data_IF_472112384994
#
_entry.id   IF_472112384994
#
_cell.length_a   1.000
_cell.length_b   1.000
_cell.length_c   1.000
_cell.angle_alpha   90.00
_cell.angle_beta   90.00
_cell.angle_gamma   90.00
#
_symmetry.space_group_name_H-M   'P 1'
#
loop_
_entity.id
_entity.type
_entity.pdbx_description
1 polymer ?
#
# COMPACT_ATOMS: atom_id res chain seq x y z
N UNK A 1 35.50 -1.72 34.47
CA UNK A 1 35.68 -3.11 33.52
C UNK A 1 36.04 -2.85 31.87
N UNK A 2 36.89 -3.42 31.26
CA UNK A 2 37.26 -3.38 29.97
C UNK A 2 36.30 -3.85 29.04
N UNK A 3 35.77 -3.76 28.06
CA UNK A 3 34.82 -4.47 26.54
C UNK A 3 35.33 -5.48 26.35
N UNK A 4 34.72 -6.69 26.68
CA UNK A 4 35.10 -8.15 25.62
C UNK A 4 35.15 -7.85 24.30
N UNK A 5 36.79 -8.58 24.09
CA UNK A 5 37.01 -8.15 22.31
C UNK A 5 37.23 -9.81 21.89
N UNK A 6 37.05 -10.99 22.80
CA UNK A 6 37.13 -12.29 22.55
C UNK A 6 35.63 -12.72 22.41
N UNK A 7 35.29 -14.01 21.68
CA UNK A 7 33.91 -14.59 21.89
C UNK A 7 33.76 -14.88 23.08
N UNK A 8 34.49 -15.55 23.83
CA UNK A 8 34.38 -15.96 25.17
C UNK A 8 34.70 -14.76 26.47
N UNK A 9 34.25 -13.55 26.05
CA UNK A 9 34.71 -12.78 27.10
C UNK A 9 33.18 -11.97 27.50
N UNK A 10 33.30 -11.78 28.83
CA UNK A 10 31.96 -10.88 29.20
C UNK A 10 31.79 -9.83 28.54
N UNK A 11 30.18 -9.06 28.16
CA UNK A 11 29.96 -8.34 27.75
C UNK A 11 29.87 -7.13 28.70
N UNK A 12 30.31 -5.71 28.76
CA UNK A 12 29.76 -5.15 29.13
C UNK A 12 28.98 -3.91 29.26
N UNK A 13 28.70 -3.47 30.26
CA UNK A 13 27.13 -2.12 30.27
C UNK A 13 26.98 -1.16 29.14
N UNK A 14 28.45 -0.92 28.64
CA UNK A 14 28.36 -0.47 27.36
C UNK A 14 28.27 -1.09 26.10
N UNK A 15 28.32 -1.98 25.99
CA UNK A 15 28.51 -2.73 24.71
C UNK A 15 26.90 -3.32 24.58
N UNK A 16 26.67 -3.49 25.68
CA UNK A 16 24.69 -3.97 26.07
C UNK A 16 24.01 -2.49 25.78
N UNK A 17 24.38 -1.49 25.97
CA UNK A 17 23.46 -0.75 26.20
C UNK A 17 23.34 -0.04 24.34
N UNK A 18 24.41 -0.43 23.67
CA UNK A 18 24.74 0.24 22.06
C UNK A 18 24.35 -0.77 21.52
N UNK A 19 24.34 -2.29 21.70
CA UNK A 19 23.73 -2.75 21.19
C UNK A 19 22.04 -3.10 20.93
N UNK A 20 21.54 -2.65 22.22
CA UNK A 20 19.99 -2.23 22.76
C UNK A 20 19.27 -0.93 22.19
N UNK A 21 20.30 -0.19 21.53
CA UNK A 21 20.17 0.86 20.76
C UNK A 21 20.04 0.73 19.79
N UNK A 22 20.91 0.06 19.15
CA UNK A 22 21.04 -0.69 17.79
C UNK A 22 19.88 -1.24 17.45
N UNK A 23 19.45 -2.15 18.23
CA UNK A 23 18.06 -3.32 17.81
C UNK A 23 17.04 -2.39 18.02
N UNK A 24 16.57 -0.99 18.97
CA UNK A 24 15.55 -0.14 19.10
C UNK A 24 15.50 0.47 17.84
N UNK A 25 16.75 1.46 17.73
CA UNK A 25 16.74 2.32 16.22
C UNK A 25 16.56 1.42 14.91
N UNK A 26 16.87 0.06 14.80
CA UNK A 26 16.56 -0.64 13.99
C UNK A 26 15.07 -1.52 14.29
N UNK A 27 14.77 -1.18 15.21
CA UNK A 27 12.81 -1.64 14.69
C UNK A 27 11.85 -0.39 15.19
N UNK A 28 12.01 0.22 15.51
CA UNK A 28 11.39 1.89 15.46
C UNK A 28 11.39 1.93 13.62
N UNK A 29 12.91 1.93 12.95
CA UNK A 29 12.84 2.50 11.65
C UNK A 29 11.92 0.70 10.72
N UNK A 30 11.86 -0.31 11.12
CA UNK A 30 11.10 -1.36 10.35
C UNK A 30 9.62 -0.97 10.65
N UNK A 31 9.37 -0.54 11.94
CA UNK A 31 8.15 -0.69 12.76
C UNK A 31 7.39 0.69 11.64
N UNK A 32 8.59 1.94 11.40
CA UNK A 32 7.97 3.50 10.72
C UNK A 32 7.58 2.63 9.28
N UNK A 33 8.75 2.02 8.64
CA UNK A 33 8.49 1.14 7.22
C UNK A 33 7.14 0.54 7.02
N UNK A 34 7.02 -0.83 7.97
CA UNK A 34 5.60 -1.62 7.90
C UNK A 34 4.21 -0.42 8.47
N UNK A 35 4.08 0.67 9.27
CA UNK A 35 3.32 1.83 8.57
C UNK A 35 3.38 2.86 7.80
N UNK A 36 4.03 2.73 7.34
CA UNK A 36 3.88 3.86 5.81
C UNK A 36 3.30 2.98 4.84
N UNK A 37 4.26 1.98 4.46
CA UNK A 37 3.77 1.01 3.48
C UNK A 37 2.28 0.34 3.95
N UNK A 38 1.61 0.08 4.96
CA UNK A 38 0.44 -0.39 5.39
C UNK A 38 -0.55 1.01 5.00
N UNK A 39 -0.25 2.17 5.33
CA UNK A 39 -0.58 4.20 4.96
C UNK A 39 -0.81 3.84 3.80
N UNK A 40 0.15 3.36 2.81
CA UNK A 40 0.00 3.55 1.48
C UNK A 40 -0.71 2.37 0.85
N UNK A 41 -0.76 1.29 1.20
CA UNK A 41 -2.03 0.14 0.56
C UNK A 41 -3.51 0.89 0.74
N UNK A 42 -3.94 1.43 1.96
CA UNK A 42 -5.21 2.22 2.15
C UNK A 42 -5.02 3.54 1.28
N UNK A 43 -4.21 4.46 1.24
CA UNK A 43 -4.18 5.22 0.56
C UNK A 43 -4.17 4.54 -1.45
N UNK A 44 -4.10 3.68 -1.99
CA UNK A 44 -4.29 3.07 -3.28
C UNK A 44 -5.57 2.01 -3.05
N UNK A 45 -6.48 1.70 -2.14
CA UNK A 45 -7.98 1.90 -1.62
C UNK A 45 -8.31 2.59 -1.92
N UNK A 46 -8.60 4.09 -1.48
CA UNK A 46 -9.25 5.14 -1.56
C UNK A 46 -8.96 5.65 -3.19
N UNK A 47 -7.68 5.30 -4.14
CA UNK A 47 -7.50 6.31 -4.84
C UNK A 47 -8.45 5.23 -5.79
N UNK A 48 -8.11 3.70 -6.14
CA UNK A 48 -8.94 2.55 -6.36
C UNK A 48 -10.90 3.19 -6.62
N UNK A 49 -11.12 3.33 -4.79
CA UNK A 49 -12.67 3.23 -5.05
C UNK A 49 -12.79 4.68 -5.38
N UNK A 50 -12.25 5.96 -5.50
CA UNK A 50 -12.43 7.17 -6.05
C UNK A 50 -12.62 6.90 -7.92
N UNK A 51 -12.39 6.13 -8.48
CA UNK A 51 -12.25 6.00 -9.57
C UNK A 51 -13.84 5.65 -10.46
N UNK A 52 -14.53 6.47 -10.54
CA UNK A 52 -15.68 6.24 -11.64
C UNK A 52 -16.02 5.32 -12.29
N UNK A 53 -16.80 4.90 -12.12
CA UNK A 53 -17.56 3.51 -13.25
C UNK A 53 -18.34 3.87 -14.34
N UNK A 54 -18.44 3.02 -15.72
CA UNK A 54 -19.32 3.18 -16.76
C UNK A 54 -20.89 2.93 -16.57
N UNK A 55 -21.43 3.62 -16.69
CA UNK A 55 -23.01 4.03 -16.63
C UNK A 55 -23.49 4.06 -17.88
N UNK A 56 -23.02 4.19 -19.01
CA UNK A 56 -23.39 3.87 -20.16
C UNK A 56 -24.01 2.30 -20.90
N UNK A 57 -24.95 1.84 -20.93
CA UNK A 57 -25.04 0.61 -21.59
C UNK A 57 -24.06 0.59 -23.12
N UNK A 58 -23.42 -0.41 -23.38
CA UNK A 58 -22.79 -0.64 -24.74
C UNK A 58 -21.36 0.05 -24.49
N UNK A 59 -21.07 0.81 -23.56
CA UNK A 59 -19.70 1.87 -23.83
C UNK A 59 -19.13 1.08 -22.29
N UNK A 60 -17.38 1.76 -23.11
CA UNK A 60 -16.58 1.42 -21.80
C UNK A 60 -16.11 2.71 -21.18
N UNK A 61 -15.86 2.68 -20.46
CA UNK A 61 -15.07 4.20 -19.53
C UNK A 61 -13.54 3.71 -19.02
N UNK A 62 -12.15 4.95 -19.68
CA UNK A 62 -11.27 4.97 -18.39
C UNK A 62 -11.57 5.74 -17.62
N UNK A 63 -11.07 5.64 -16.60
CA UNK A 63 -10.75 6.35 -15.26
C UNK A 63 -9.97 6.74 -14.81
N UNK A 64 -9.08 8.00 -14.11
CA UNK A 64 -8.18 8.11 -12.81
C UNK A 64 -8.24 8.59 -11.58
N UNK A 65 -7.40 8.41 -11.13
CA UNK A 65 -8.40 8.69 -9.95
C UNK A 65 -7.05 8.69 -8.43
N UNK A 66 -6.70 9.42 -7.70
CA UNK A 66 -5.94 9.47 -6.27
C UNK A 66 -6.72 9.39 -5.23
N UNK A 67 -5.13 9.04 -4.14
CA UNK A 67 -6.23 8.75 -2.73
C UNK A 67 -4.59 9.22 -1.87
N UNK A 68 -5.35 9.49 -0.26
CA UNK A 68 -4.17 9.89 0.51
C UNK A 68 -4.54 9.80 1.86
N UNK A 69 -3.02 9.09 2.21
CA UNK A 69 -3.66 8.51 3.72
C UNK A 69 -2.56 7.92 4.27
N UNK A 70 -2.43 8.71 6.03
CA UNK A 70 -1.64 8.35 6.68
C UNK A 70 -0.20 8.87 6.19
N UNK A 71 -0.06 10.21 5.50
CA UNK A 71 1.26 10.85 5.25
C UNK A 71 1.54 10.09 3.51
N UNK A 72 0.78 9.57 2.93
CA UNK A 72 1.19 8.20 1.80
C UNK A 72 -0.43 8.82 0.34
N UNK A 73 0.41 8.58 -0.44
CA UNK A 73 -0.35 9.09 -1.40
C UNK A 73 -0.23 7.97 -2.58
N UNK A 74 -1.48 7.84 -3.65
CA UNK A 74 -1.58 6.78 -4.93
C UNK A 74 -1.83 7.18 -5.68
N UNK A 75 -1.92 6.71 -6.60
CA UNK A 75 -2.80 7.00 -7.82
C UNK A 75 -3.10 5.48 -8.81
N UNK A 76 -4.44 5.89 -9.11
CA UNK A 76 -4.85 4.71 -9.24
C UNK A 76 -5.33 4.93 -10.88
N UNK A 77 -6.00 3.98 -11.95
CA UNK A 77 -6.55 3.82 -13.05
C UNK A 77 -7.17 2.76 -13.12
N UNK A 78 -8.20 2.99 -14.23
CA UNK A 78 -9.04 2.02 -14.00
C UNK A 78 -9.27 2.27 -15.72
N UNK A 79 -10.50 0.91 -15.98
CA UNK A 79 -11.09 0.86 -17.53
C UNK A 79 -12.68 0.03 -16.80
N UNK A 80 -13.75 0.33 -16.91
CA UNK A 80 -14.87 -0.28 -16.43
C UNK A 80 -15.70 -0.67 -17.75
N UNK A 81 -16.66 -1.32 -18.03
CA UNK A 81 -17.13 -1.33 -19.49
C UNK A 81 -18.93 -1.96 -18.73
N UNK A 82 -20.15 -1.45 -19.18
CA UNK A 82 -21.31 -1.84 -19.16
C UNK A 82 -21.85 -2.51 -20.59
N UNK A 83 -22.85 -3.91 -20.18
CA UNK A 83 -23.00 -4.32 -21.22
C UNK A 83 -24.28 -3.43 -22.38
N UNK A 84 -24.48 -4.28 -23.21
CA UNK A 84 -25.69 -3.45 -24.35
C UNK A 84 -26.89 -3.28 -23.67
N UNK A 85 -27.20 -4.84 -22.66
CA UNK A 85 -28.19 -4.89 -22.12
C UNK A 85 -28.65 -4.40 -21.09
N UNK A 86 -27.71 -3.54 -20.56
CA UNK A 86 -27.43 -2.89 -19.60
C UNK A 86 -27.18 -3.37 -18.18
N UNK A 87 -27.54 -4.89 -18.07
CA UNK A 87 -27.42 -5.66 -17.68
C UNK A 87 -26.18 -6.50 -16.60
N UNK A 88 -24.83 -6.22 -17.35
CA UNK A 88 -23.64 -6.74 -16.87
C UNK A 88 -23.17 -5.19 -16.49
N UNK A 89 -21.71 -5.65 -15.68
CA UNK A 89 -21.20 -4.10 -15.21
C UNK A 89 -19.56 -4.59 -15.01
N UNK A 90 -18.53 -4.23 -15.47
CA UNK A 90 -17.26 -5.03 -15.14
C UNK A 90 -15.90 -4.05 -14.89
N UNK A 91 -15.39 -3.97 -14.29
CA UNK A 91 -14.24 -2.77 -13.82
C UNK A 91 -13.20 -4.07 -13.60
N UNK A 92 -12.19 -3.18 -13.94
CA UNK A 92 -10.69 -3.46 -13.62
C UNK A 92 -9.81 -2.46 -13.42
N UNK A 93 -9.15 -2.21 -12.36
CA UNK A 93 -8.09 -1.56 -12.07
C UNK A 93 -6.90 -1.64 -11.82
N UNK A 94 -5.86 -0.67 -11.32
CA UNK A 94 -4.79 -0.68 -11.22
C UNK A 94 -4.12 0.15 -10.36
N UNK A 95 -3.23 0.37 -9.22
CA UNK A 95 -2.63 1.20 -8.53
C UNK A 95 -0.93 1.49 -8.54
N UNK A 96 -0.63 2.91 -8.09
CA UNK A 96 0.46 2.72 -7.42
C UNK A 96 0.87 3.60 -6.52
N UNK A 97 1.84 3.62 -5.34
CA UNK A 97 1.65 4.54 -4.70
C UNK A 97 3.17 5.07 -4.46
N UNK A 98 3.33 6.28 -3.29
CA UNK A 98 4.68 6.84 -3.11
C UNK A 98 5.59 5.60 -1.93
N UNK A 99 4.93 4.68 -1.94
CA UNK A 99 5.95 3.68 -1.42
C UNK A 99 6.96 2.69 -2.96
N UNK A 100 6.04 2.85 -3.98
CA UNK A 100 6.61 2.55 -4.67
C UNK A 100 5.69 0.41 -5.41
N UNK A 101 4.89 0.52 -3.91
CA UNK A 101 3.94 -0.93 -4.36
C UNK A 101 2.82 -0.54 -5.09
N UNK A 102 2.62 -1.66 -5.89
CA UNK A 102 1.39 -1.70 -7.15
C UNK A 102 0.26 -2.43 -6.76
N UNK A 103 -0.79 -2.40 -7.13
CA UNK A 103 -1.86 -3.46 -6.89
C UNK A 103 -2.67 -3.06 -8.14
N UNK A 104 -3.45 -4.63 -7.81
CA UNK A 104 -4.85 -4.44 -8.80
C UNK A 104 -6.03 -5.11 -8.61
N UNK A 105 -7.09 -4.73 -8.80
CA UNK A 105 -8.49 -5.28 -8.76
C UNK A 105 -9.52 -5.48 -9.68
N UNK A 106 -10.35 -6.38 -9.87
CA UNK A 106 -11.41 -6.25 -10.88
C UNK A 106 -12.92 -6.35 -9.75
N UNK A 107 -14.04 -6.57 -10.84
CA UNK A 107 -15.13 -6.81 -10.35
C UNK A 107 -16.11 -6.11 -11.31
N UNK A 108 -17.04 -7.33 -10.96
CA UNK A 108 -18.55 -7.28 -11.68
C UNK A 108 -20.01 -7.68 -10.80
N UNK A 109 -20.55 -7.07 -11.74
CA UNK A 109 -22.01 -6.17 -11.29
C UNK A 109 -22.86 -7.33 -12.18
N UNK A 110 -24.35 -7.60 -11.44
CA UNK A 110 -25.33 -7.93 -12.26
C UNK A 110 -26.64 -6.89 -11.58
N UNK A 111 -27.31 -6.20 -12.92
CA UNK A 111 -28.52 -5.60 -12.66
C UNK A 111 -30.03 -6.21 -12.89
N UNK A 112 -30.65 -6.28 -12.47
CA UNK A 112 -31.88 -7.10 -12.93
C UNK A 112 -33.02 -6.63 -13.15
#
# INVERSE_FOLDING_TARGET
MAAGTAPTDGVNVSQLNDTKNDIVNYTNGKLRNLRNDANAGTASAMAMAALPQATLPGKGMFALGGGTYGGQSSLAVGISSMSESGKWVVKANATTNTRGNVGAAVGVGFHW
#
